data_IF_659219493702
#
_entry.id   IF_659219493702
#
_cell.length_a   1.000
_cell.length_b   1.000
_cell.length_c   1.000
_cell.angle_alpha   90.00
_cell.angle_beta   90.00
_cell.angle_gamma   90.00
#
_symmetry.space_group_name_H-M   'P 1'
#
loop_
_entity.id
_entity.type
_entity.pdbx_description
1 polymer ?
#
# COMPACT_ATOMS: atom_id res chain seq x y z
N UNK A 1 43.02 43.35 -1.53
CA UNK A 1 43.07 42.77 -2.55
C UNK A 1 41.77 41.07 -1.92
N UNK A 2 40.39 41.46 -2.59
CA UNK A 2 39.89 40.39 -2.10
C UNK A 2 39.38 39.69 -3.20
N UNK A 3 39.58 38.58 -2.90
CA UNK A 3 39.56 36.99 -3.71
C UNK A 3 38.17 36.19 -3.28
N UNK A 4 36.64 36.90 -4.17
CA UNK A 4 35.58 35.99 -4.12
C UNK A 4 35.74 34.68 -5.05
N UNK A 5 35.78 33.91 -4.19
CA UNK A 5 35.63 32.00 -4.50
C UNK A 5 34.11 32.22 -5.06
N UNK A 6 33.59 32.16 -6.21
CA UNK A 6 32.60 31.41 -6.47
C UNK A 6 32.34 30.00 -6.77
N UNK A 7 31.36 29.52 -5.41
CA UNK A 7 31.32 28.22 -5.58
C UNK A 7 30.26 28.08 -6.76
N UNK A 8 30.41 26.82 -7.52
CA UNK A 8 30.03 26.54 -8.33
C UNK A 8 29.36 25.16 -7.87
N UNK A 9 27.99 25.68 -8.35
CA UNK A 9 26.47 24.62 -8.02
C UNK A 9 26.47 23.51 -8.85
N UNK A 10 26.97 22.62 -8.43
CA UNK A 10 26.28 20.83 -9.32
C UNK A 10 24.90 21.06 -10.16
N UNK A 11 25.02 21.29 -11.43
CA UNK A 11 23.83 21.27 -12.02
C UNK A 11 22.91 19.64 -12.48
N UNK A 12 22.76 19.40 -11.41
CA UNK A 12 21.85 18.06 -11.49
C UNK A 12 20.57 18.04 -12.84
N UNK A 13 21.16 16.80 -13.69
CA UNK A 13 20.72 16.77 -15.31
C UNK A 13 19.25 16.19 -14.47
N UNK A 14 18.41 17.49 -14.95
CA UNK A 14 16.76 16.74 -14.83
C UNK A 14 15.86 15.45 -14.99
N UNK A 15 16.63 14.56 -15.77
CA UNK A 15 15.89 13.93 -17.09
C UNK A 15 17.07 12.18 -16.06
N UNK A 16 17.26 12.54 -15.07
CA UNK A 16 17.27 11.08 -13.95
C UNK A 16 16.19 10.54 -13.14
N UNK A 17 15.51 11.55 -13.57
CA UNK A 17 14.02 11.46 -12.52
C UNK A 17 12.73 10.45 -13.56
N UNK A 18 12.81 10.81 -13.98
CA UNK A 18 12.00 10.36 -15.68
C UNK A 18 12.38 8.97 -16.16
N UNK A 19 13.86 8.32 -15.75
CA UNK A 19 13.93 7.08 -16.70
C UNK A 19 13.47 6.08 -15.45
N UNK A 20 14.02 6.60 -13.72
CA UNK A 20 13.55 5.81 -12.90
C UNK A 20 12.48 5.09 -13.06
N UNK A 21 11.35 6.29 -12.99
CA UNK A 21 9.65 5.91 -12.99
C UNK A 21 9.31 5.18 -14.47
N UNK A 22 10.08 5.36 -15.29
CA UNK A 22 9.42 4.60 -16.38
C UNK A 22 9.69 3.21 -16.29
N UNK A 23 11.09 2.53 -15.18
CA UNK A 23 11.15 1.55 -15.37
C UNK A 23 10.62 0.71 -14.42
N UNK A 24 10.00 1.22 -13.26
CA UNK A 24 9.47 0.77 -12.16
C UNK A 24 8.06 0.78 -12.56
N UNK A 25 7.40 1.59 -13.21
CA UNK A 25 5.91 1.34 -13.77
C UNK A 25 5.88 0.14 -14.85
N UNK A 26 7.61 -0.18 -15.82
CA UNK A 26 7.19 -0.89 -16.96
C UNK A 26 7.32 -2.63 -16.17
N UNK A 27 8.34 -2.79 -15.21
CA UNK A 27 8.66 -4.07 -14.86
C UNK A 27 7.68 -4.38 -14.22
N UNK A 28 6.43 -4.11 -13.72
CA UNK A 28 5.33 -5.25 -13.02
C UNK A 28 4.40 -5.76 -14.21
N UNK A 29 5.08 -5.83 -15.26
CA UNK A 29 4.31 -6.97 -16.52
C UNK A 29 4.61 -8.83 -15.97
N UNK A 30 4.46 -8.57 -14.35
CA UNK A 30 3.88 -10.20 -14.30
C UNK A 30 2.39 -10.32 -14.25
N UNK A 31 1.96 -9.99 -15.06
CA UNK A 31 0.39 -10.21 -15.21
C UNK A 31 0.37 -11.71 -14.82
N UNK A 32 -0.21 -11.58 -13.49
CA UNK A 32 -0.57 -12.68 -12.60
C UNK A 32 -2.35 -12.43 -13.02
N UNK A 33 -2.72 -13.43 -13.91
CA UNK A 33 -4.18 -13.61 -14.02
C UNK A 33 -4.81 -12.75 -13.28
N UNK A 34 -5.58 -11.99 -13.15
CA UNK A 34 -6.20 -11.22 -12.62
C UNK A 34 -7.55 -11.90 -11.89
N UNK A 35 -7.49 -12.25 -10.74
CA UNK A 35 -8.70 -13.07 -10.27
C UNK A 35 -9.61 -12.46 -9.92
N UNK A 36 -10.75 -12.87 -9.96
CA UNK A 36 -11.78 -12.68 -9.98
C UNK A 36 -12.31 -12.19 -8.26
N UNK A 37 -13.47 -11.07 -8.50
CA UNK A 37 -13.51 -10.72 -6.89
C UNK A 37 -14.38 -11.72 -6.29
N UNK A 38 -15.10 -12.62 -6.65
CA UNK A 38 -15.60 -13.66 -6.25
C UNK A 38 -14.41 -15.14 -5.52
N UNK A 39 -13.45 -15.18 -6.64
CA UNK A 39 -12.64 -16.11 -5.95
C UNK A 39 -11.30 -15.22 -4.53
N UNK A 40 -11.25 -13.96 -4.64
CA UNK A 40 -10.60 -13.52 -3.65
C UNK A 40 -11.87 -13.52 -2.05
N UNK A 41 -12.78 -13.43 -2.41
CA UNK A 41 -13.98 -13.29 -1.40
C UNK A 41 -13.93 -14.49 -0.68
N UNK A 42 -13.89 -16.15 -1.67
CA UNK A 42 -13.82 -17.68 -1.02
C UNK A 42 -12.65 -17.49 -0.64
N UNK A 43 -11.55 -16.98 -0.81
CA UNK A 43 -10.16 -17.11 -0.38
C UNK A 43 -10.31 -16.52 0.82
N UNK A 44 -10.56 -15.61 0.82
CA UNK A 44 -10.68 -14.60 2.31
C UNK A 44 -11.57 -15.37 3.73
N UNK A 45 -13.03 -16.00 3.10
CA UNK A 45 -13.83 -16.44 3.96
C UNK A 45 -13.29 -18.28 4.20
N UNK A 46 -12.14 -18.45 3.75
CA UNK A 46 -11.35 -19.59 4.06
C UNK A 46 -10.39 -19.51 5.19
N UNK A 47 -10.10 -18.43 5.25
CA UNK A 47 -8.58 -18.31 6.19
C UNK A 47 -9.06 -18.86 7.47
N UNK A 48 -7.90 -19.03 8.50
CA UNK A 48 -8.45 -19.20 9.94
C UNK A 48 -8.14 -17.90 10.33
N UNK A 49 -8.85 -17.91 12.16
CA UNK A 49 -8.55 -16.75 12.53
C UNK A 49 -7.14 -15.80 12.16
N UNK A 50 -7.44 -14.64 12.14
CA UNK A 50 -6.37 -13.80 11.47
C UNK A 50 -6.21 -12.49 12.75
N UNK A 51 -4.69 -12.23 13.05
CA UNK A 51 -4.28 -11.23 14.18
C UNK A 51 -3.38 -9.94 13.13
N UNK A 52 -3.82 -9.02 13.32
CA UNK A 52 -2.60 -7.57 13.11
C UNK A 52 -1.46 -7.77 13.90
N UNK A 53 -0.57 -7.80 13.20
CA UNK A 53 0.69 -7.16 14.28
C UNK A 53 2.05 -8.03 14.27
N UNK A 54 2.86 -7.97 14.94
CA UNK A 54 4.29 -8.48 14.71
C UNK A 54 4.81 -9.26 16.03
N UNK A 55 5.02 -10.51 15.96
CA UNK A 55 5.70 -11.17 17.22
C UNK A 55 7.34 -10.84 18.04
N UNK A 56 7.33 -10.15 18.95
CA UNK A 56 8.87 -9.52 19.19
C UNK A 56 9.10 -10.89 20.07
N UNK A 57 10.08 -11.81 20.45
CA UNK A 57 10.66 -12.38 21.71
C UNK A 57 11.95 -11.68 22.41
N UNK A 58 11.87 -11.46 23.37
CA UNK A 58 12.94 -11.58 24.41
C UNK A 58 13.52 -12.60 25.45
N UNK A 59 14.58 -12.50 25.89
CA UNK A 59 15.28 -13.49 26.75
C UNK A 59 15.30 -12.88 28.12
N UNK A 60 14.97 -13.38 28.61
CA UNK A 60 15.31 -12.88 30.71
C UNK A 60 16.18 -13.86 31.18
N UNK A 61 16.94 -13.67 31.67
CA UNK A 61 18.03 -14.46 32.61
C UNK A 61 17.23 -14.71 34.14
N UNK A 62 17.42 -15.23 34.75
CA UNK A 62 16.24 -15.50 35.86
C UNK A 62 17.73 -15.28 37.20
N UNK A 63 17.80 -15.14 38.26
CA UNK A 63 19.04 -15.37 39.05
C UNK A 63 19.59 -16.58 39.66
N UNK A 64 18.75 -17.73 39.18
CA UNK A 64 18.90 -18.80 39.44
C UNK A 64 20.30 -19.38 38.00
N UNK A 65 20.39 -18.22 36.83
CA UNK A 65 21.03 -18.53 35.50
C UNK A 65 20.18 -19.65 34.35
N UNK A 66 18.36 -19.42 35.13
CA UNK A 66 17.96 -20.15 34.08
C UNK A 66 17.28 -18.63 32.77
N UNK A 67 17.47 -19.29 31.82
CA UNK A 67 17.07 -18.08 30.53
C UNK A 67 15.27 -18.98 30.24
N UNK A 68 14.51 -17.92 30.37
CA UNK A 68 13.02 -17.42 29.89
C UNK A 68 13.31 -16.76 28.87
N UNK A 69 12.59 -17.42 27.46
CA UNK A 69 11.99 -16.37 27.06
C UNK A 69 10.59 -16.39 26.87
N UNK A 70 10.10 -14.91 26.38
CA UNK A 70 8.79 -14.67 26.44
C UNK A 70 8.63 -13.87 25.22
N UNK A 71 7.47 -14.26 24.82
CA UNK A 71 6.88 -13.64 24.10
C UNK A 71 5.89 -12.58 23.36
N UNK A 72 5.54 -11.61 22.66
CA UNK A 72 4.87 -10.04 22.98
C UNK A 72 4.17 -10.10 21.36
N UNK A 73 2.63 -9.93 21.38
CA UNK A 73 2.16 -9.96 20.16
C UNK A 73 2.11 -7.51 20.15
N UNK A 74 2.90 -7.68 18.96
CA UNK A 74 3.04 -6.16 18.98
C UNK A 74 2.05 -5.77 17.99
N UNK A 75 0.99 -4.58 18.24
CA UNK A 75 -0.53 -4.12 17.21
C UNK A 75 -0.53 -2.84 17.43
N UNK A 76 -1.04 -2.15 16.39
CA UNK A 76 -1.68 -1.01 16.55
C UNK A 76 -3.63 -0.68 16.42
N UNK A 77 -3.79 -0.45 17.43
CA UNK A 77 -5.52 -0.07 17.65
C UNK A 77 -6.03 1.14 17.80
N UNK A 78 -6.62 2.19 16.91
CA UNK A 78 -6.85 3.36 17.16
C UNK A 78 -5.62 4.10 16.91
N UNK A 79 -4.48 4.19 16.56
CA UNK A 79 -3.59 4.97 16.22
C UNK A 79 -2.23 5.14 17.45
N UNK A 80 -2.61 3.63 18.91
CA UNK A 80 -2.08 3.35 19.81
C UNK A 80 -1.90 2.37 19.95
N UNK A 81 -0.13 2.08 20.17
CA UNK A 81 1.02 0.86 20.24
C UNK A 81 -0.06 0.27 21.16
N UNK A 82 0.00 -1.05 21.16
CA UNK A 82 -0.42 -2.21 22.12
C UNK A 82 0.34 -3.44 22.15
N UNK A 83 0.95 -4.30 23.40
CA UNK A 83 1.29 -5.14 23.40
C UNK A 83 0.64 -6.12 24.43
N UNK A 84 0.65 -7.43 23.86
CA UNK A 84 -0.15 -9.06 24.69
C UNK A 84 0.68 -9.90 24.37
N UNK A 85 0.86 -10.43 25.97
CA UNK A 85 1.94 -11.06 26.13
C UNK A 85 1.37 -12.72 26.06
N UNK A 86 2.24 -13.66 25.24
CA UNK A 86 1.59 -14.47 24.82
C UNK A 86 2.06 -15.47 25.56
N UNK A 87 1.33 -16.41 25.94
CA UNK A 87 1.71 -17.45 26.22
C UNK A 87 2.54 -18.80 25.77
N UNK A 88 3.48 -19.40 26.38
CA UNK A 88 4.52 -20.01 25.36
C UNK A 88 3.70 -21.39 25.36
N UNK A 89 2.93 -21.93 25.70
CA UNK A 89 1.91 -22.84 24.81
C UNK A 89 1.18 -22.24 23.18
N UNK A 90 0.85 -21.27 23.36
CA UNK A 90 0.12 -20.53 21.87
C UNK A 90 0.82 -20.05 21.08
N UNK A 91 2.18 -20.05 21.08
CA UNK A 91 3.09 -19.29 20.31
C UNK A 91 2.89 -19.62 18.81
N UNK A 92 2.75 -20.69 18.30
CA UNK A 92 2.89 -21.33 17.32
C UNK A 92 1.23 -20.74 16.79
N UNK A 93 0.35 -20.56 17.08
CA UNK A 93 -0.59 -20.34 17.00
C UNK A 93 -1.47 -19.05 17.23
N UNK A 94 -0.25 -18.58 17.69
CA UNK A 94 -0.29 -16.78 17.36
C UNK A 94 1.07 -16.42 16.34
N UNK A 95 1.78 -17.20 15.88
CA UNK A 95 2.59 -17.34 14.26
C UNK A 95 1.62 -17.58 13.31
N UNK A 96 0.93 -18.34 12.85
CA UNK A 96 0.25 -18.73 12.14
C UNK A 96 -1.23 -17.97 12.01
N UNK A 97 -1.99 -17.38 13.30
CA UNK A 97 -2.91 -16.06 13.21
C UNK A 97 -2.41 -14.71 12.08
N UNK A 98 -0.76 -14.49 13.15
CA UNK A 98 -0.30 -13.67 12.36
C UNK A 98 -0.03 -13.21 10.93
N UNK A 99 0.56 -14.85 10.57
CA UNK A 99 0.86 -15.01 9.13
C UNK A 99 -0.59 -15.10 8.12
N UNK A 100 -1.64 -15.68 8.81
CA UNK A 100 -3.30 -15.30 8.19
C UNK A 100 -3.22 -13.80 7.96
N UNK A 101 -3.29 -13.39 9.34
CA UNK A 101 -3.15 -12.03 9.04
C UNK A 101 -2.68 -11.02 8.16
N UNK A 102 -1.57 -11.24 7.72
CA UNK A 102 -0.49 -10.48 6.74
C UNK A 102 -1.40 -11.06 5.31
N UNK A 103 -1.75 -11.98 5.02
CA UNK A 103 -2.44 -12.55 3.85
C UNK A 103 -3.90 -11.95 4.02
N UNK A 104 -4.88 -11.75 5.04
CA UNK A 104 -5.91 -11.34 4.18
C UNK A 104 -5.42 -10.10 4.20
N UNK A 105 -4.88 -8.97 4.93
CA UNK A 105 -4.23 -7.42 4.20
C UNK A 105 -3.71 -7.82 2.90
N UNK A 106 -2.82 -8.62 2.54
CA UNK A 106 -3.06 -8.55 0.73
C UNK A 106 -4.04 -9.13 -0.05
N UNK A 107 -4.84 -9.62 0.62
CA UNK A 107 -5.93 -10.20 -0.14
C UNK A 107 -6.98 -9.03 -0.19
N UNK A 108 -7.28 -8.01 0.58
CA UNK A 108 -8.06 -7.13 0.84
C UNK A 108 -7.31 -6.11 -0.43
N UNK A 109 -6.53 -5.55 -0.22
CA UNK A 109 -5.72 -4.74 -1.19
C UNK A 109 -6.05 -5.11 -3.10
N UNK A 110 -6.07 -6.49 -2.62
CA UNK A 110 -6.35 -7.16 -4.30
C UNK A 110 -7.53 -6.59 -4.44
N UNK A 111 -8.55 -7.35 -3.84
CA UNK A 111 -10.29 -7.22 -3.44
C UNK A 111 -10.31 -5.27 -3.80
N UNK A 112 -9.67 -4.36 -3.31
CA UNK A 112 -9.66 -3.42 -3.56
C UNK A 112 -9.62 -2.92 -5.19
N UNK A 113 -8.55 -3.26 -5.36
CA UNK A 113 -7.88 -3.35 -6.79
C UNK A 113 -8.83 -3.99 -8.10
N UNK A 114 -9.64 -5.16 -7.87
CA UNK A 114 -10.61 -5.41 -8.55
C UNK A 114 -11.88 -4.96 -8.54
N UNK A 115 -12.16 -4.34 -7.62
CA UNK A 115 -13.20 -3.14 -6.97
C UNK A 115 -13.16 -2.02 -8.14
N UNK A 116 -12.37 -1.63 -7.95
CA UNK A 116 -11.48 -0.21 -8.42
C UNK A 116 -11.99 -0.44 -10.23
N UNK A 117 -11.26 -1.72 -10.64
CA UNK A 117 -10.92 -1.95 -11.94
C UNK A 117 -12.58 -2.81 -12.36
N UNK A 118 -13.47 -2.87 -11.73
CA UNK A 118 -15.23 -3.28 -12.17
C UNK A 118 -15.99 -1.69 -12.51
N UNK A 119 -15.41 -1.02 -10.95
CA UNK A 119 -16.43 0.31 -11.37
C UNK A 119 -15.88 1.11 -12.74
N UNK A 120 -14.55 1.37 -13.15
CA UNK A 120 -13.88 1.90 -14.33
C UNK A 120 -14.25 1.35 -15.63
N UNK A 121 -14.85 -0.38 -15.68
CA UNK A 121 -15.39 -0.70 -16.70
C UNK A 121 -16.82 -0.68 -16.59
N UNK A 122 -17.30 -0.24 -15.66
CA UNK A 122 -19.08 -0.03 -15.42
C UNK A 122 -19.51 1.16 -16.31
N UNK A 123 -18.45 2.26 -16.08
CA UNK A 123 -18.94 3.82 -16.71
C UNK A 123 -18.76 3.35 -18.22
N UNK A 124 -19.80 3.38 -18.58
CA UNK A 124 -20.49 3.72 -20.23
C UNK A 124 -19.66 5.08 -20.47
N UNK A 125 -19.02 4.75 -21.92
CA UNK A 125 -18.29 6.60 -21.86
C UNK A 125 -18.94 7.91 -21.95
N UNK A 126 -19.13 8.61 -20.92
CA UNK A 126 -19.72 10.07 -20.88
C UNK A 126 -19.17 10.28 -22.50
N UNK A 127 -20.66 10.42 -23.21
CA UNK A 127 -21.07 10.83 -24.56
C UNK A 127 -19.84 12.28 -24.34
N UNK A 128 -19.26 12.88 -24.70
CA UNK A 128 -18.38 13.84 -24.53
C UNK A 128 -19.21 15.11 -25.54
N UNK A 129 -20.30 15.71 -24.71
CA UNK A 129 -21.15 16.73 -25.18
C UNK A 129 -19.93 17.36 -26.15
N UNK A 130 -20.27 17.68 -27.22
CA UNK A 130 -19.72 18.50 -28.18
C UNK A 130 -19.78 19.49 -27.50
N UNK A 131 -19.13 20.68 -27.18
CA UNK A 131 -18.95 21.99 -27.24
C UNK A 131 -19.75 22.61 -28.20
N UNK A 132 -20.42 22.81 -28.61
CA UNK A 132 -21.23 23.40 -30.07
C UNK A 132 -20.48 25.14 -29.77
N UNK A 133 -19.55 25.43 -30.82
CA UNK A 133 -18.99 26.84 -30.08
C UNK A 133 -19.78 27.91 -30.82
N UNK A 134 -20.72 28.69 -29.98
CA UNK A 134 -21.61 29.49 -30.32
C UNK A 134 -20.73 30.59 -30.98
N UNK A 135 -21.16 30.42 -32.27
CA UNK A 135 -20.49 32.06 -33.48
C UNK A 135 -21.28 33.17 -32.50
N UNK A 136 -20.27 34.11 -32.23
CA UNK A 136 -20.04 35.24 -31.98
C UNK A 136 -20.68 36.44 -33.20
N UNK A 137 -21.93 36.93 -33.16
CA UNK A 137 -22.53 37.94 -33.91
C UNK A 137 -21.98 39.25 -34.23
N UNK A 138 -21.75 39.68 -35.47
CA UNK A 138 -20.75 40.85 -35.32
C UNK A 138 -21.58 41.67 -34.84
N UNK A 139 -21.04 42.60 -33.68
CA UNK A 139 -21.59 43.89 -32.97
C UNK A 139 -21.74 44.71 -34.69
N UNK A 140 -23.22 45.62 -34.80
CA UNK A 140 -23.35 46.41 -35.49
C UNK A 140 -22.67 47.39 -35.03
N UNK A 141 -21.68 48.71 -35.49
CA UNK A 141 -21.61 49.93 -35.29
C UNK A 141 -22.77 51.05 -35.75
N UNK A 142 -23.13 51.55 -35.28
CA UNK A 142 -24.29 52.91 -35.58
C UNK A 142 -23.68 53.96 -35.28
N UNK A 143 -23.09 54.62 -36.04
CA UNK A 143 -22.47 56.04 -36.42
C UNK A 143 -23.54 57.22 -35.70
#
# INVERSE_FOLDING_TARGET
MHGAIYADTPKFPIDFCTHIYYNICMQNKNSKKARSRAEILAEIASLPPSVQGTISSYANVRKNGTKVVYHNLQYTHGGRHRSFAIPVGKVDEFKAAVAAGKKLKELVLELSRANAEEIASSESPLKKSSRTSSSRAPRRSTR
#
